data_IF_326051734005
#
_entry.id   IF_326051734005
#
_cell.length_a   1.000
_cell.length_b   1.000
_cell.length_c   1.000
_cell.angle_alpha   90.00
_cell.angle_beta   90.00
_cell.angle_gamma   90.00
#
_symmetry.space_group_name_H-M   'P 1'
#
loop_
_entity.id
_entity.type
_entity.pdbx_description
1 polymer ?
#
# COMPACT_ATOMS: atom_id res chain seq x y z
N UNK A 1 -24.15 -10.06 16.82
CA UNK A 1 -23.50 -10.24 15.86
C UNK A 1 -23.42 -8.75 15.75
N UNK A 2 -21.84 -7.78 16.25
CA UNK A 2 -21.92 -6.43 16.35
C UNK A 2 -22.09 -5.66 14.97
N UNK A 3 -22.71 -4.43 15.41
CA UNK A 3 -23.31 -3.64 14.56
C UNK A 3 -22.21 -2.99 13.88
N UNK A 4 -22.42 -2.62 12.12
CA UNK A 4 -21.48 -1.73 11.81
C UNK A 4 -20.69 -0.67 12.48
N UNK A 5 -21.68 0.28 13.41
CA UNK A 5 -21.14 0.91 14.69
C UNK A 5 -20.63 0.88 15.13
N UNK A 6 -20.38 -0.03 15.99
CA UNK A 6 -19.66 -0.59 17.27
C UNK A 6 -18.26 -1.17 16.11
N UNK A 7 -18.29 -2.20 15.12
CA UNK A 7 -16.97 -2.71 14.24
C UNK A 7 -16.47 -1.39 14.13
N UNK A 8 -16.91 0.16 13.58
CA UNK A 8 -16.16 1.21 13.49
C UNK A 8 -15.50 1.99 14.69
N UNK A 9 -16.15 1.93 15.34
CA UNK A 9 -16.21 2.37 16.72
C UNK A 9 -14.95 1.94 17.47
N UNK A 10 -15.12 0.69 17.57
CA UNK A 10 -13.84 -0.18 17.93
C UNK A 10 -12.27 -0.14 17.01
N UNK A 11 -12.73 0.05 15.92
CA UNK A 11 -11.19 0.28 14.82
C UNK A 11 -10.93 1.32 15.34
N UNK A 12 -11.50 2.34 14.91
CA UNK A 12 -11.05 3.94 15.64
C UNK A 12 -10.72 4.04 16.89
N UNK A 13 -11.10 3.36 17.84
CA UNK A 13 -10.47 3.13 19.33
C UNK A 13 -9.10 2.68 19.41
N UNK A 14 -8.83 1.53 18.93
CA UNK A 14 -7.55 0.54 18.62
C UNK A 14 -6.66 1.57 17.48
N UNK A 15 -7.16 1.59 16.55
CA UNK A 15 -5.98 2.39 15.64
C UNK A 15 -5.67 3.95 15.45
N UNK A 16 -6.67 4.79 16.25
CA UNK A 16 -6.93 6.27 15.67
C UNK A 16 -7.20 6.49 14.35
N UNK A 17 -7.52 5.65 13.51
CA UNK A 17 -8.37 5.68 12.22
C UNK A 17 -9.65 5.70 12.04
N UNK A 18 -10.58 6.62 11.19
CA UNK A 18 -11.80 6.44 11.11
C UNK A 18 -11.76 5.38 10.07
N UNK A 19 -13.20 4.94 10.01
CA UNK A 19 -13.53 4.41 8.60
C UNK A 19 -15.01 5.03 8.18
N UNK A 20 -14.84 5.39 6.83
CA UNK A 20 -15.37 6.24 5.89
C UNK A 20 -15.96 4.96 5.30
N UNK A 21 -17.50 5.37 5.04
CA UNK A 21 -18.34 4.01 4.33
C UNK A 21 -19.49 5.47 3.58
N UNK A 22 -19.36 6.24 3.79
CA UNK A 22 -20.63 7.31 2.78
C UNK A 22 -19.49 7.82 1.52
N UNK A 23 -20.41 7.98 0.66
CA UNK A 23 -19.80 8.78 -0.29
C UNK A 23 -19.54 10.32 0.24
N UNK A 24 -18.33 10.34 0.53
CA UNK A 24 -17.76 11.77 0.34
C UNK A 24 -17.47 12.54 -1.32
N UNK A 25 -18.39 13.51 -1.26
CA UNK A 25 -17.93 14.61 -2.44
C UNK A 25 -16.66 14.31 -2.56
N UNK A 26 -16.42 13.47 -4.09
CA UNK A 26 -14.92 13.29 -4.25
C UNK A 26 -15.02 14.42 -5.61
N UNK A 27 -13.78 14.95 -5.84
CA UNK A 27 -13.45 15.84 -6.59
C UNK A 27 -13.02 15.03 -8.05
N UNK A 28 -12.95 15.88 -9.08
CA UNK A 28 -13.03 15.77 -10.68
C UNK A 28 -11.95 14.48 -10.82
N UNK A 29 -12.70 13.45 -11.31
CA UNK A 29 -11.88 12.04 -11.77
C UNK A 29 -11.87 10.94 -10.61
N UNK A 30 -12.51 11.52 -9.63
CA UNK A 30 -12.15 9.62 -8.25
C UNK A 30 -13.88 9.40 -8.28
N UNK A 31 -13.73 8.25 -8.82
CA UNK A 31 -15.72 7.38 -8.87
C UNK A 31 -15.42 6.58 -7.95
N UNK A 32 -16.78 6.16 -6.87
CA UNK A 32 -16.76 5.07 -6.34
C UNK A 32 -18.47 5.05 -5.95
N UNK A 33 -19.02 4.37 -5.31
CA UNK A 33 -20.12 3.66 -4.27
C UNK A 33 -20.00 2.94 -3.34
N UNK A 34 -21.22 3.59 -2.45
CA UNK A 34 -21.17 3.20 -1.28
C UNK A 34 -21.16 1.40 -1.21
N UNK A 35 -19.84 0.77 -0.52
CA UNK A 35 -20.43 -0.92 -0.46
C UNK A 35 -21.52 -1.45 1.07
N UNK A 36 -21.46 -2.20 0.28
CA UNK A 36 -22.26 -2.93 1.48
C UNK A 36 -21.76 -3.04 2.85
N UNK A 37 -22.93 -2.92 4.01
CA UNK A 37 -22.71 -2.85 5.03
C UNK A 37 -21.57 -4.13 5.59
N UNK A 38 -22.55 -5.09 5.35
CA UNK A 38 -21.52 -6.59 5.42
C UNK A 38 -19.92 -6.58 4.99
N UNK A 39 -19.83 -6.43 3.49
CA UNK A 39 -18.79 -6.11 3.07
C UNK A 39 -18.01 -5.37 3.76
N UNK A 40 -18.28 -4.46 3.83
CA UNK A 40 -17.02 -3.60 4.88
C UNK A 40 -17.02 -3.84 6.29
N UNK A 41 -17.98 -4.44 6.63
CA UNK A 41 -17.80 -5.16 8.02
C UNK A 41 -16.54 -6.36 8.18
N UNK A 42 -16.85 -7.22 7.12
CA UNK A 42 -15.72 -8.46 6.81
C UNK A 42 -14.32 -8.03 6.67
N UNK A 43 -14.64 -6.67 5.86
CA UNK A 43 -13.15 -6.30 5.64
C UNK A 43 -12.45 -5.16 6.14
N UNK A 44 -13.04 -5.32 7.39
CA UNK A 44 -12.39 -4.00 8.19
C UNK A 44 -11.89 -5.70 9.23
N UNK A 45 -13.06 -6.58 9.47
CA UNK A 45 -12.83 -7.57 10.85
C UNK A 45 -11.58 -8.81 10.21
N UNK A 46 -11.49 -9.11 8.49
CA UNK A 46 -10.69 -9.87 8.15
C UNK A 46 -9.47 -9.28 7.70
N UNK A 47 -9.49 -8.17 7.42
CA UNK A 47 -8.01 -7.62 6.91
C UNK A 47 -7.57 -6.29 7.56
N UNK A 48 -8.06 -5.47 7.65
CA UNK A 48 -7.56 -4.32 8.05
C UNK A 48 -7.24 -4.55 9.88
N UNK A 49 -7.78 -4.82 10.46
CA UNK A 49 -7.74 -5.35 11.86
C UNK A 49 -6.19 -5.94 11.72
N UNK A 50 -6.03 -7.26 10.97
CA UNK A 50 -4.86 -7.63 10.80
C UNK A 50 -3.77 -6.99 10.56
N UNK A 51 -3.76 -6.50 9.36
CA UNK A 51 -3.18 -5.95 8.60
C UNK A 51 -2.36 -4.66 9.30
N UNK A 52 -3.49 -3.63 10.13
CA UNK A 52 -2.59 -2.38 10.98
C UNK A 52 -2.17 -3.11 12.12
N UNK A 53 -2.89 -4.22 13.10
CA UNK A 53 -2.05 -4.63 13.80
C UNK A 53 -0.73 -4.99 13.58
N UNK A 54 0.17 -4.48 12.28
CA UNK A 54 1.82 -4.84 12.40
C UNK A 54 2.59 -3.67 12.62
N UNK A 55 2.13 -2.29 13.34
CA UNK A 55 2.12 -1.11 13.21
C UNK A 55 1.95 -0.99 14.54
N UNK A 56 2.58 0.01 14.99
CA UNK A 56 2.54 0.65 16.67
C UNK A 56 1.39 1.62 15.96
N UNK A 57 1.09 2.25 16.81
CA UNK A 57 0.11 3.46 16.76
C UNK A 57 1.00 4.85 16.33
N UNK A 58 2.01 4.89 17.04
CA UNK A 58 3.30 6.06 16.21
C UNK A 58 3.28 6.18 15.27
N UNK A 59 3.30 4.72 14.51
CA UNK A 59 4.16 4.39 12.89
C UNK A 59 2.58 5.42 11.97
N UNK A 60 1.80 4.34 12.89
CA UNK A 60 0.40 5.48 11.79
C UNK A 60 0.35 6.80 12.40
N UNK A 61 0.38 7.37 13.28
CA UNK A 61 0.22 8.18 13.55
C UNK A 61 1.15 9.82 12.87
N UNK A 62 2.32 8.73 13.00
CA UNK A 62 3.54 9.57 11.71
C UNK A 62 3.47 9.44 10.42
N UNK A 63 2.49 8.26 9.98
CA UNK A 63 2.44 8.54 8.35
C UNK A 63 1.45 9.01 7.64
N UNK A 64 0.51 9.71 9.32
CA UNK A 64 -0.73 10.57 9.48
C UNK A 64 -2.05 9.87 8.79
N UNK A 65 -1.77 8.84 8.80
CA UNK A 65 -3.19 7.99 8.25
C UNK A 65 -3.92 8.36 9.22
N UNK A 66 -5.52 9.35 9.12
CA UNK A 66 -6.66 9.70 9.57
C UNK A 66 -7.82 9.32 9.32
N UNK A 67 -8.19 8.40 7.90
CA UNK A 67 -9.46 7.94 7.74
C UNK A 67 -9.07 7.12 6.00
N UNK A 68 -9.80 5.78 6.72
CA UNK A 68 -9.69 4.76 5.57
C UNK A 68 -10.98 4.88 4.92
N UNK A 69 -11.28 5.27 3.45
CA UNK A 69 -12.84 5.30 2.72
C UNK A 69 -12.66 3.94 2.30
N UNK A 70 -13.88 3.15 2.33
CA UNK A 70 -14.24 1.60 2.33
C UNK A 70 -15.10 1.79 1.13
N UNK A 71 -15.26 1.71 0.17
CA UNK A 71 -16.01 1.71 -1.09
C UNK A 71 -15.89 0.05 -2.02
N UNK A 72 -17.09 0.69 -2.88
CA UNK A 72 -16.86 -0.16 -4.09
C UNK A 72 -16.92 0.58 -5.60
N UNK A 73 -16.52 -0.26 -6.44
CA UNK A 73 -16.78 0.89 -7.60
C UNK A 73 -15.42 1.76 -7.88
N UNK A 74 -14.59 1.93 -7.25
CA UNK A 74 -13.32 2.59 -7.31
C UNK A 74 -12.64 2.86 -8.56
N UNK A 75 -12.63 3.98 -9.09
CA UNK A 75 -12.11 4.53 -10.45
C UNK A 75 -11.54 5.78 -10.42
N UNK A 76 -10.32 5.88 -11.26
CA UNK A 76 -9.39 6.82 -11.13
C UNK A 76 -8.96 7.01 -12.30
N UNK A 77 -9.59 8.36 -13.04
CA UNK A 77 -9.68 8.86 -14.42
C UNK A 77 -10.30 7.82 -15.36
N UNK A 78 -11.49 7.09 -15.09
CA UNK A 78 -12.08 6.14 -15.34
C UNK A 78 -11.40 4.65 -15.71
N UNK A 79 -10.61 4.74 -14.75
CA UNK A 79 -9.96 3.16 -14.64
C UNK A 79 -10.29 2.42 -13.27
N UNK A 80 -10.41 1.17 -13.33
CA UNK A 80 -10.95 0.88 -12.45
C UNK A 80 -9.72 0.24 -11.25
N UNK A 81 -9.61 1.01 -9.92
CA UNK A 81 -8.92 1.05 -9.07
C UNK A 81 -8.76 -0.06 -7.71
N UNK A 82 -7.96 -1.17 -7.10
CA UNK A 82 -8.25 -1.81 -5.75
C UNK A 82 -8.27 -0.69 -4.97
N UNK A 83 -7.12 0.26 -4.71
CA UNK A 83 -7.08 0.93 -4.03
C UNK A 83 -6.51 2.72 -4.56
N UNK A 84 -6.42 3.20 -3.54
CA UNK A 84 -5.80 5.16 -3.90
C UNK A 84 -5.45 5.93 -2.18
N UNK A 85 -4.51 6.21 -2.67
CA UNK A 85 -3.74 6.83 -1.17
C UNK A 85 -3.85 8.28 -1.87
N UNK A 86 -4.48 9.18 -0.66
CA UNK A 86 -4.17 10.46 -0.73
C UNK A 86 -2.86 11.25 -1.39
N UNK A 87 -2.42 11.06 -2.73
CA UNK A 87 -0.83 11.61 -3.16
C UNK A 87 -0.69 13.45 -2.79
N UNK A 88 -1.21 14.09 -2.28
CA UNK A 88 -1.40 15.54 -1.88
C UNK A 88 0.27 15.90 -2.80
N UNK A 89 1.23 15.95 -2.92
CA UNK A 89 2.62 15.80 -3.65
C UNK A 89 2.66 15.95 -5.20
N UNK A 90 1.55 15.26 -5.46
CA UNK A 90 1.45 15.24 -7.25
C UNK A 90 0.67 16.34 -7.60
N UNK A 91 0.11 17.58 -6.63
CA UNK A 91 -1.02 18.15 -6.94
C UNK A 91 -2.49 18.13 -7.52
N UNK A 92 -2.48 17.12 -6.77
CA UNK A 92 -3.47 15.76 -6.79
C UNK A 92 -4.26 16.60 -5.29
N UNK A 93 -4.78 17.37 -4.74
CA UNK A 93 -5.64 17.12 -3.48
C UNK A 93 -7.43 16.72 -3.87
N UNK A 94 -7.25 16.11 -4.31
CA UNK A 94 -8.58 14.97 -4.76
C UNK A 94 -9.49 14.97 -2.99
N UNK A 95 -8.91 15.36 -2.14
CA UNK A 95 -8.53 14.31 -0.73
C UNK A 95 -8.48 15.03 0.61
N UNK A 96 -8.74 15.49 1.27
CA UNK A 96 -8.98 16.44 2.69
C UNK A 96 -7.62 15.98 3.60
N UNK A 97 -6.75 15.44 2.83
CA UNK A 97 -5.37 15.10 3.41
C UNK A 97 -5.22 14.12 3.91
N UNK A 98 -4.43 12.99 4.09
CA UNK A 98 -4.29 11.59 5.48
C UNK A 98 -5.57 10.84 5.48
N UNK A 99 -5.42 10.39 3.88
CA UNK A 99 -6.18 9.00 3.53
C UNK A 99 -6.22 8.15 2.60
N UNK A 100 -6.46 7.11 3.25
CA UNK A 100 -6.39 5.65 1.45
C UNK A 100 -8.32 5.33 1.43
N UNK A 101 -8.66 5.49 0.10
CA UNK A 101 -9.87 4.82 -0.37
C UNK A 101 -9.05 3.28 -0.95
N UNK A 102 -10.17 2.21 -0.55
CA UNK A 102 -10.17 0.54 -0.95
C UNK A 102 -11.13 0.58 -1.41
N UNK A 103 -11.21 -0.41 -2.54
CA UNK A 103 -12.24 -1.38 -3.11
C UNK A 103 -12.39 -2.14 -2.52
N UNK A 104 -13.46 -2.62 -1.68
CA UNK A 104 -13.63 -3.85 -0.76
C UNK A 104 -14.42 -5.21 -1.47
N UNK A 105 -14.91 -4.52 -2.99
CA UNK A 105 -15.28 -5.95 -3.68
C UNK A 105 -14.19 -6.85 -4.59
N UNK A 106 -12.74 -6.51 -4.26
CA UNK A 106 -12.02 -7.25 -4.24
C UNK A 106 -11.79 -8.61 -3.62
N UNK A 107 -11.51 -9.78 -3.56
CA UNK A 107 -11.47 -10.88 -2.98
C UNK A 107 -10.91 -10.14 -2.36
N UNK A 108 -10.96 -11.26 -0.52
CA UNK A 108 -10.37 -10.81 0.63
C UNK A 108 -9.03 -12.12 0.80
N UNK A 109 -7.89 -11.41 -0.13
CA UNK A 109 -6.89 -12.61 -0.31
C UNK A 109 -5.69 -11.50 0.00
N UNK A 110 -4.45 -12.44 -0.62
CA UNK A 110 -3.00 -11.94 -0.72
C UNK A 110 -3.00 -10.60 -1.34
N UNK A 111 -4.05 -9.93 -2.38
CA UNK A 111 -3.91 -8.89 -2.44
C UNK A 111 -4.71 -7.84 -2.03
N UNK A 112 -5.62 -8.21 -1.67
CA UNK A 112 -6.30 -6.66 -0.76
C UNK A 112 -5.52 -6.52 0.42
N UNK A 113 -4.92 -7.39 1.14
CA UNK A 113 -3.83 -7.08 2.21
C UNK A 113 -2.27 -6.37 1.23
N UNK A 114 -1.81 -7.02 0.59
CA UNK A 114 -0.86 -5.66 -0.73
C UNK A 114 -1.59 -4.29 -0.79
N UNK A 115 -2.73 -4.12 -1.38
CA UNK A 115 -3.76 -3.09 -1.47
C UNK A 115 -3.17 -2.13 -0.34
N UNK A 116 -3.92 -2.59 1.01
CA UNK A 116 -3.36 -1.84 2.33
C UNK A 116 -2.05 -1.43 2.05
N UNK A 117 -1.13 -2.00 1.88
CA UNK A 117 0.21 -1.47 2.38
C UNK A 117 1.00 -0.49 1.25
N UNK A 118 -0.04 -1.23 0.20
CA UNK A 118 0.70 -0.55 -0.90
C UNK A 118 -0.20 1.52 -0.35
N UNK A 119 -0.70 1.18 -0.05
CA UNK A 119 -1.42 2.90 -0.01
C UNK A 119 -1.34 3.64 1.12
N UNK A 120 -0.84 2.87 2.54
CA UNK A 120 -0.24 2.88 3.16
C UNK A 120 1.42 3.36 3.34
N UNK A 121 2.13 2.89 2.17
CA UNK A 121 2.91 3.22 1.94
C UNK A 121 3.33 4.35 1.51
N UNK A 122 2.29 4.77 0.61
CA UNK A 122 2.10 5.89 -0.41
C UNK A 122 2.46 7.10 0.59
N UNK A 123 1.51 7.24 1.77
CA UNK A 123 0.91 7.95 2.98
C UNK A 123 2.32 8.03 4.09
N UNK A 124 3.37 7.22 4.49
CA UNK A 124 4.95 6.73 4.80
C UNK A 124 5.50 8.22 4.04
N UNK A 125 5.56 7.18 2.43
CA UNK A 125 6.67 7.98 1.84
C UNK A 125 6.59 9.50 1.69
N UNK A 126 5.05 10.12 1.69
CA UNK A 126 4.51 11.71 2.17
C UNK A 126 5.32 12.24 3.10
N UNK A 127 4.91 11.32 4.85
CA UNK A 127 5.37 12.15 5.02
C UNK A 127 6.64 12.01 5.94
N UNK A 128 7.76 11.13 5.28
CA UNK A 128 9.24 11.63 5.90
C UNK A 128 9.76 13.17 5.14
N UNK A 129 9.82 13.01 3.33
CA UNK A 129 10.73 13.90 3.03
C UNK A 129 10.23 14.29 1.95
N UNK A 130 9.02 13.54 1.06
CA UNK A 130 8.75 13.80 -0.42
C UNK A 130 9.51 13.55 -1.52
N UNK A 131 10.51 12.69 -1.36
CA UNK A 131 11.72 11.68 -2.38
C UNK A 131 11.23 11.18 -3.17
N UNK A 132 9.71 10.74 -2.96
CA UNK A 132 8.60 9.51 -3.91
C UNK A 132 8.63 9.22 -4.93
N UNK A 133 9.04 10.93 -5.79
CA UNK A 133 8.84 11.14 -7.68
C UNK A 133 10.05 11.19 -7.95
N UNK A 134 11.36 11.53 -6.93
CA UNK A 134 12.32 11.95 -7.27
C UNK A 134 13.51 11.27 -6.44
N UNK A 135 13.02 10.22 -6.05
CA UNK A 135 13.93 9.68 -5.23
C UNK A 135 15.69 9.19 -6.23
N UNK A 136 16.52 9.80 -6.48
CA UNK A 136 17.74 9.55 -7.78
C UNK A 136 18.09 8.29 -6.96
N UNK A 137 18.41 7.94 -5.47
CA UNK A 137 19.08 6.93 -5.05
C UNK A 137 18.20 5.62 -5.51
N UNK A 138 17.17 5.53 -5.36
CA UNK A 138 15.97 4.58 -5.74
C UNK A 138 16.04 3.92 -7.07
N UNK A 139 15.78 5.63 -8.05
CA UNK A 139 16.15 5.66 -9.56
C UNK A 139 17.67 4.77 -9.72
N UNK A 140 18.78 5.01 -9.30
CA UNK A 140 20.13 4.41 -9.10
C UNK A 140 20.16 3.18 -8.70
N UNK A 141 19.06 2.32 -8.05
CA UNK A 141 19.07 0.62 -8.13
C UNK A 141 18.79 0.11 -9.74
N UNK A 142 18.49 0.52 -10.34
CA UNK A 142 17.63 0.06 -11.19
C UNK A 142 18.60 -0.29 -12.54
N UNK A 143 18.41 -1.45 -13.52
CA UNK A 143 19.61 -1.28 -14.14
C UNK A 143 19.51 -0.07 -15.18
N UNK A 144 20.85 0.25 -15.83
CA UNK A 144 21.32 1.74 -16.31
C UNK A 144 20.36 2.03 -17.13
N UNK A 145 19.58 1.13 -17.65
CA UNK A 145 19.49 1.10 -19.48
C UNK A 145 17.92 1.70 -18.92
N UNK A 146 17.12 0.89 -17.48
CA UNK A 146 15.43 1.20 -17.68
C UNK A 146 14.95 2.74 -17.40
N UNK A 147 13.97 2.81 -17.56
CA UNK A 147 13.13 4.26 -17.03
C UNK A 147 11.57 3.50 -17.06
N UNK A 148 11.11 4.05 -15.75
CA UNK A 148 10.12 4.04 -15.53
C UNK A 148 8.91 4.49 -16.85
N UNK A 149 7.84 4.18 -16.79
CA UNK A 149 6.69 4.68 -17.79
C UNK A 149 5.13 3.97 -17.31
N UNK A 150 4.99 5.40 -17.29
CA UNK A 150 3.42 5.68 -16.55
C UNK A 150 2.29 5.08 -17.56
N UNK A 151 2.96 4.87 -18.98
CA UNK A 151 1.78 4.08 -20.02
C UNK A 151 1.79 2.24 -20.27
N UNK A 152 2.30 1.97 -19.00
CA UNK A 152 2.53 0.49 -18.87
C UNK A 152 1.23 0.08 -18.09
N UNK A 153 -0.19 -0.63 -18.65
CA UNK A 153 -1.27 -1.11 -17.89
C UNK A 153 -0.95 -1.86 -17.41
N UNK A 154 -2.30 -1.97 -16.40
CA UNK A 154 -1.56 -3.45 -15.21
C UNK A 154 -1.29 -4.68 -15.65
N UNK A 155 -1.77 -4.77 -17.09
CA UNK A 155 -2.14 -5.83 -17.62
C UNK A 155 -0.98 -5.87 -19.31
N UNK A 156 0.11 -5.29 -19.28
CA UNK A 156 0.91 -5.36 -20.62
C UNK A 156 2.11 -6.20 -19.72
N UNK A 157 1.83 -7.65 -20.35
CA UNK A 157 3.00 -9.00 -20.19
C UNK A 157 4.05 -8.22 -21.00
N UNK A 158 5.30 -7.41 -19.96
CA UNK A 158 6.61 -7.60 -20.65
C UNK A 158 7.17 -8.61 -19.50
N UNK A 159 8.33 -8.84 -19.97
CA UNK A 159 9.17 -10.33 -19.86
C UNK A 159 9.52 -9.67 -18.57
N UNK A 160 9.22 -10.75 -17.27
CA UNK A 160 9.69 -10.53 -15.80
C UNK A 160 10.73 -9.48 -15.92
N UNK A 161 10.81 -8.29 -15.23
CA UNK A 161 11.50 -7.88 -15.26
C UNK A 161 12.91 -7.54 -14.32
N UNK A 162 13.81 -7.94 -14.20
CA UNK A 162 14.69 -8.13 -12.71
C UNK A 162 14.86 -6.92 -11.83
N UNK A 163 14.19 -6.57 -11.01
CA UNK A 163 14.33 -5.48 -9.91
C UNK A 163 12.75 -5.32 -9.28
N UNK A 164 11.94 -5.60 -10.36
CA UNK A 164 10.36 -5.48 -10.16
C UNK A 164 9.18 -6.40 -9.34
N UNK A 165 8.52 -5.81 -8.56
CA UNK A 165 7.58 -6.70 -8.19
C UNK A 165 6.38 -7.29 -8.88
N UNK A 166 5.83 -6.31 -9.51
CA UNK A 166 5.33 -6.43 -10.62
C UNK A 166 5.20 -5.45 -12.01
N UNK A 167 4.51 -5.81 -12.80
CA UNK A 167 4.38 -4.55 -14.19
C UNK A 167 3.93 -2.88 -13.86
N UNK A 168 3.23 -3.07 -12.95
CA UNK A 168 2.53 -1.83 -12.55
C UNK A 168 3.98 -1.21 -11.19
N UNK A 169 4.57 -1.99 -10.66
CA UNK A 169 5.89 -1.22 -9.94
C UNK A 169 6.99 -0.21 -11.47
N UNK A 170 7.00 -1.00 -12.31
CA UNK A 170 7.25 -0.18 -13.65
C UNK A 170 6.86 1.11 -14.12
N UNK A 171 5.69 1.37 -13.37
CA UNK A 171 5.21 3.02 -13.84
C UNK A 171 5.96 3.96 -13.59
N UNK A 172 6.08 3.90 -11.99
CA UNK A 172 6.90 4.90 -11.56
C UNK A 172 8.22 4.76 -10.17
N UNK A 173 8.48 5.46 -9.39
CA UNK A 173 9.43 5.20 -8.36
C UNK A 173 8.55 5.32 -7.22
N UNK A 174 7.52 5.94 -6.93
CA UNK A 174 6.08 5.76 -6.32
C UNK A 174 6.12 4.37 -5.95
N UNK A 175 5.28 3.88 -7.01
CA UNK A 175 4.99 2.74 -7.44
C UNK A 175 5.91 1.46 -7.05
N UNK A 176 7.17 1.60 -7.42
CA UNK A 176 7.84 0.59 -7.41
C UNK A 176 8.28 0.13 -5.99
N UNK A 177 8.61 1.56 -5.20
CA UNK A 177 8.29 1.55 -3.58
C UNK A 177 7.46 1.21 -2.89
N UNK A 178 6.31 1.06 -3.29
CA UNK A 178 5.12 1.15 -2.38
C UNK A 178 4.93 -0.93 -3.05
N UNK A 179 4.67 -0.98 -4.25
CA UNK A 179 4.79 -2.01 -4.53
C UNK A 179 6.15 -3.26 -3.53
N UNK A 180 7.22 -2.83 -3.77
CA UNK A 180 8.17 -3.64 -2.96
C UNK A 180 7.89 -3.43 -1.59
N UNK A 181 7.24 -2.28 -0.87
CA UNK A 181 7.11 -2.30 0.58
C UNK A 181 6.30 -3.12 0.89
N UNK A 182 4.96 -3.04 0.28
CA UNK A 182 3.60 -4.06 0.14
C UNK A 182 4.13 -5.29 0.29
N UNK A 183 5.08 -6.05 -0.60
CA UNK A 183 5.44 -7.61 -0.72
C UNK A 183 5.96 -7.29 0.52
N UNK A 184 7.30 -6.83 1.08
CA UNK A 184 7.88 -7.04 2.18
C UNK A 184 6.84 -7.36 3.23
N UNK A 185 5.91 -6.90 3.83
CA UNK A 185 4.92 -7.14 4.88
C UNK A 185 4.16 -8.00 4.53
N UNK A 186 3.48 -8.45 3.60
CA UNK A 186 2.60 -9.33 3.08
C UNK A 186 3.01 -10.72 2.80
N UNK A 187 4.17 -11.03 1.96
CA UNK A 187 4.83 -12.18 1.95
C UNK A 187 6.66 -11.90 1.61
N UNK A 188 7.14 -11.79 3.32
CA UNK A 188 8.70 -11.42 2.67
C UNK A 188 9.74 -12.67 2.76
N UNK A 189 9.10 -13.51 2.93
CA UNK A 189 9.86 -14.93 2.68
C UNK A 189 9.43 -15.31 0.91
N UNK A 190 8.45 -14.85 0.36
CA UNK A 190 8.47 -14.71 -0.93
C UNK A 190 9.73 -13.79 -1.81
N UNK A 191 9.66 -12.94 -1.59
CA UNK A 191 10.35 -11.36 -2.15
C UNK A 191 11.73 -11.75 -1.68
N UNK A 192 12.11 -12.33 -0.46
CA UNK A 192 13.56 -12.85 -0.11
C UNK A 192 13.97 -13.64 -1.10
N UNK A 193 13.13 -14.63 -1.29
CA UNK A 193 13.35 -15.68 -2.36
C UNK A 193 13.45 -15.92 -3.86
N UNK A 194 12.41 -14.50 -4.19
CA UNK A 194 12.93 -13.82 -5.75
C UNK A 194 14.13 -13.20 -5.84
N UNK A 195 14.79 -12.66 -4.36
CA UNK A 195 15.72 -11.47 -4.17
C UNK A 195 17.21 -12.54 -4.13
N UNK A 196 17.18 -13.94 -4.01
CA UNK A 196 18.43 -14.17 -4.04
C UNK A 196 19.10 -14.38 -5.74
N UNK A 197 17.75 -14.76 -6.80
CA UNK A 197 18.16 -14.60 -8.21
C UNK A 197 18.66 -13.78 -8.94
N UNK A 198 17.56 -12.35 -8.19
CA UNK A 198 17.58 -11.03 -8.47
C UNK A 198 18.50 -10.16 -7.07
N UNK A 199 19.74 -9.70 -7.99
CA UNK A 199 20.43 -8.87 -7.03
C UNK A 199 20.03 -7.21 -7.03
N UNK A 200 19.12 -6.98 -8.67
CA UNK A 200 18.05 -5.83 -8.50
C UNK A 200 17.44 -5.89 -6.90
N UNK A 201 16.40 -6.28 -7.25
CA UNK A 201 15.39 -6.61 -6.39
C UNK A 201 15.89 -6.32 -4.57
N UNK A 202 17.20 -7.68 -4.62
CA UNK A 202 17.96 -7.73 -2.98
C UNK A 202 18.36 -6.40 -2.77
N UNK A 203 19.09 -5.49 -3.80
CA UNK A 203 19.49 -4.23 -3.51
C UNK A 203 18.34 -2.57 -3.26
N UNK A 204 16.85 -3.28 -3.87
CA UNK A 204 15.50 -2.47 -3.59
C UNK A 204 14.97 -2.63 -1.60
N UNK A 205 15.33 -4.11 -1.74
CA UNK A 205 14.84 -4.61 -0.58
C UNK A 205 15.77 -4.20 0.67
N UNK A 206 17.17 -3.94 0.27
CA UNK A 206 18.20 -3.23 1.17
C UNK A 206 17.66 -1.89 1.34
N UNK A 207 17.22 -1.32 0.35
CA UNK A 207 17.29 -0.09 0.86
C UNK A 207 16.07 0.71 0.97
N UNK A 208 14.83 -0.34 1.03
CA UNK A 208 13.58 0.23 1.59
C UNK A 208 13.66 -0.56 3.12
N UNK A 209 14.55 -1.47 3.78
CA UNK A 209 14.74 -1.53 5.46
C UNK A 209 15.63 -0.13 6.10
N UNK A 210 16.48 0.40 5.02
CA UNK A 210 16.58 1.47 5.80
C UNK A 210 16.18 2.43 5.50
N UNK A 211 15.09 2.92 4.36
CA UNK A 211 14.25 4.07 4.59
C UNK A 211 13.19 3.67 5.77
N UNK A 212 12.71 2.81 5.78
CA UNK A 212 12.08 2.32 7.21
C UNK A 212 12.19 2.67 8.21
N UNK A 213 13.66 1.94 8.34
CA UNK A 213 14.57 2.43 9.86
C UNK A 213 14.76 3.76 10.18
N UNK A 214 14.45 4.18 9.09
CA UNK A 214 14.55 6.12 8.74
C UNK A 214 13.88 6.54 9.49
N UNK A 215 12.46 6.48 8.72
CA UNK A 215 11.26 6.90 9.26
C UNK A 215 11.03 6.63 10.45
N UNK A 216 10.73 5.31 11.29
CA UNK A 216 10.80 4.73 12.24
C UNK A 216 11.71 3.73 13.19
N UNK A 217 12.13 3.53 14.39
CA UNK A 217 13.31 3.54 14.63
C UNK A 217 12.62 1.34 14.60
N UNK A 218 11.14 1.63 14.88
CA UNK A 218 10.50 -0.08 14.70
C UNK A 218 10.81 -0.93 13.48
N UNK A 219 11.09 -0.40 12.78
CA UNK A 219 11.62 -1.07 11.68
C UNK A 219 12.44 -1.95 11.59
N UNK A 220 13.38 -2.39 12.81
CA UNK A 220 14.92 -2.81 12.82
C UNK A 220 14.71 -4.37 12.41
N UNK A 221 15.76 -5.01 12.75
CA UNK A 221 15.77 -6.52 12.45
C UNK A 221 15.05 -7.54 13.27
N UNK A 222 14.37 -6.73 14.06
CA UNK A 222 13.26 -7.64 15.00
C UNK A 222 12.12 -7.83 14.13
N UNK A 223 11.60 -6.41 13.63
CA UNK A 223 10.60 -6.68 13.07
C UNK A 223 10.22 -6.99 11.43
N UNK A 224 11.41 -7.38 10.46
CA UNK A 224 11.67 -8.44 9.88
C UNK A 224 11.59 -10.02 10.09
N UNK A 225 12.29 -9.90 11.13
CA UNK A 225 12.50 -11.67 11.57
C UNK A 225 11.16 -11.75 12.05
N UNK A 226 10.03 -10.46 12.28
CA UNK A 226 8.80 -11.09 12.51
C UNK A 226 7.69 -11.29 11.09
N UNK A 227 7.74 -10.55 10.84
CA UNK A 227 7.39 -10.58 9.04
C UNK A 227 7.96 -11.93 8.51
N UNK A 228 9.18 -12.41 8.82
CA UNK A 228 9.58 -13.47 8.16
C UNK A 228 8.92 -14.89 8.53
N UNK A 229 8.82 -14.89 10.11
CA UNK A 229 7.89 -15.44 10.67
C UNK A 229 6.61 -15.60 10.74
N UNK A 230 6.00 -14.75 10.51
CA UNK A 230 4.47 -14.47 10.06
C UNK A 230 3.88 -14.60 8.22
N UNK A 231 5.03 -14.87 7.30
CA UNK A 231 5.38 -14.78 6.07
C UNK A 231 4.09 -16.14 5.42
N UNK A 232 3.30 -15.80 4.98
CA UNK A 232 2.33 -16.34 4.63
C UNK A 232 3.05 -16.48 2.26
N UNK A 233 2.69 -17.28 1.86
CA UNK A 233 3.15 -17.61 0.20
C UNK A 233 2.13 -16.64 -0.26
N UNK A 234 2.48 -15.18 -1.15
CA UNK A 234 1.53 -15.18 -2.19
C UNK A 234 1.22 -16.03 -3.30
N UNK A 235 0.27 -16.54 -3.58
CA UNK A 235 0.01 -16.75 -5.10
C UNK A 235 1.18 -15.77 -6.05
N UNK A 236 1.50 -16.23 -6.96
CA UNK A 236 1.91 -15.77 -8.11
C UNK A 236 1.07 -15.51 -8.58
N UNK A 237 1.70 -13.47 -9.23
CA UNK A 237 0.99 -12.90 -10.06
C UNK A 237 1.74 -13.07 -11.71
#
# INVERSE_FOLDING_TARGET
MSTQDEIILAFKKKFGVSIVTDKDKLELGIGYNRAEESRVNDYVESILCGELSIYSNQVLKKSKLSRIVLCKDLASLGERVGGLADLQWLGFTWFKGNQICIDVEYPLNHYARQVVHHELYHLIDSADDFSGLRDNEWKKLNPPNFKYNDDLGVNQKTTLTRGFISNYAMKAVHEDKAETYARMIVDYNGIEKLAKEDLVLKRKICRMKELMKAFFSEFDDLFWQARAKSSTAAPHF
#
